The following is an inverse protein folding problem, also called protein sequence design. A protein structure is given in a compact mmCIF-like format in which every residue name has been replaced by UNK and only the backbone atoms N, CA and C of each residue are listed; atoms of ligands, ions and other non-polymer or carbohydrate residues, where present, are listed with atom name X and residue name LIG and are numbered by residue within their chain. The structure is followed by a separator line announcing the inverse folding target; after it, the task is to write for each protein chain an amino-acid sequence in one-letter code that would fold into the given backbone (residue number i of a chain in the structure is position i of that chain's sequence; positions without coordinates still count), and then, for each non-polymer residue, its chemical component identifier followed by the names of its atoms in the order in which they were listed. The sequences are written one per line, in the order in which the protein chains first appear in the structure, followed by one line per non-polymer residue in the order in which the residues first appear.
data_IF_835704166397
#
_entry.id   IF_835704166397
#
_cell.length_a   1.000
_cell.length_b   1.000
_cell.length_c   1.000
_cell.angle_alpha   90.00
_cell.angle_beta   90.00
_cell.angle_gamma   90.00
#
_symmetry.space_group_name_H-M   'P 1'
#
loop_
_entity.id
_entity.type
_entity.pdbx_description
1 polymer ?
#
# COMPACT_ATOMS: atom_id res chain seq x y z
N UNK A 1 -3.42 -5.72 9.19
CA UNK A 1 -2.59 -4.45 9.67
C UNK A 1 -3.34 -4.06 8.96
N UNK A 2 -2.77 -2.44 9.12
CA UNK A 2 -3.65 -1.22 8.23
C UNK A 2 -3.27 -0.50 7.12
N UNK A 3 -4.20 -0.68 5.96
CA UNK A 3 -3.98 -0.28 4.79
C UNK A 3 -4.31 1.14 3.87
N UNK A 4 -3.92 1.77 3.29
CA UNK A 4 -4.60 3.03 2.62
C UNK A 4 -5.03 2.34 1.13
N UNK A 5 -6.26 2.21 1.17
CA UNK A 5 -6.96 1.54 -0.70
C UNK A 5 -7.50 2.69 -0.98
N UNK A 6 -7.47 2.67 -2.56
CA UNK A 6 -8.62 3.60 -2.77
C UNK A 6 -10.08 3.13 -3.12
N UNK A 7 -11.24 4.06 -2.68
CA UNK A 7 -12.40 3.82 -2.87
C UNK A 7 -13.17 4.10 -4.18
N UNK A 8 -13.77 4.97 -4.12
CA UNK A 8 -14.78 5.47 -5.62
C UNK A 8 -13.62 7.02 -5.34
N UNK A 9 -13.90 7.71 -6.95
CA UNK A 9 -12.80 8.74 -7.11
C UNK A 9 -12.88 9.81 -6.11
N UNK A 10 -11.44 10.40 -5.95
CA UNK A 10 -11.35 11.61 -4.67
C UNK A 10 -10.82 10.35 -3.30
N UNK A 11 -11.59 9.60 -2.76
CA UNK A 11 -11.94 8.70 -1.81
C UNK A 11 -10.38 7.79 -1.48
N UNK A 12 -10.43 8.20 -0.76
CA UNK A 12 -8.88 7.19 0.21
C UNK A 12 -9.62 6.67 1.66
N UNK A 13 -9.65 5.82 1.63
CA UNK A 13 -9.99 4.72 3.38
C UNK A 13 -9.07 3.55 3.50
N UNK A 14 -9.34 3.60 4.82
CA UNK A 14 -8.09 2.86 6.03
C UNK A 14 -8.69 1.45 6.40
N UNK A 15 -8.47 0.53 5.86
CA UNK A 15 -9.07 -0.65 5.90
C UNK A 15 -8.16 -2.03 6.69
N UNK A 16 -8.86 -2.62 7.77
CA UNK A 16 -7.65 -4.03 7.85
C UNK A 16 -7.29 -5.08 6.11
N UNK A 17 -5.95 -5.74 6.03
CA UNK A 17 -5.32 -6.02 5.48
C UNK A 17 -4.81 -7.55 6.13
N UNK A 18 -4.46 -8.52 5.53
CA UNK A 18 -4.06 -9.39 6.06
C UNK A 18 -2.61 -9.15 6.27
N UNK A 19 -1.69 -9.55 6.99
CA UNK A 19 -0.53 -10.00 7.24
C UNK A 19 -0.06 -10.64 6.28
N UNK A 20 1.33 -9.93 5.28
CA UNK A 20 1.84 -10.56 4.37
C UNK A 20 2.40 -12.49 4.92
N UNK A 21 2.50 -13.09 3.97
CA UNK A 21 3.43 -14.05 4.10
C UNK A 21 4.65 -14.01 3.28
N UNK A 22 5.88 -14.91 3.51
CA UNK A 22 7.33 -15.01 3.29
C UNK A 22 7.02 -16.17 2.32
N UNK A 23 7.47 -16.17 1.11
CA UNK A 23 7.35 -16.98 -0.30
C UNK A 23 9.01 -16.86 -0.38
N UNK A 24 9.14 -18.37 -1.08
CA UNK A 24 10.76 -18.30 -2.00
C UNK A 24 10.61 -17.16 -3.06
N UNK A 25 11.70 -16.37 -2.44
CA UNK A 25 12.62 -14.96 -3.06
C UNK A 25 11.77 -13.58 -2.79
N UNK A 26 10.71 -14.00 -1.77
CA UNK A 26 10.22 -12.83 -1.35
C UNK A 26 11.15 -12.10 0.32
N UNK A 27 10.41 -11.01 0.88
CA UNK A 27 11.14 -10.17 1.81
C UNK A 27 9.96 -9.81 2.41
N UNK A 28 9.56 -9.21 3.67
CA UNK A 28 8.58 -8.73 4.73
C UNK A 28 9.27 -7.04 5.13
N UNK A 29 9.09 -6.63 4.69
CA UNK A 29 9.77 -5.64 5.49
C UNK A 29 8.50 -4.25 6.02
N UNK A 30 9.28 -3.58 7.52
CA UNK A 30 8.53 -2.96 8.07
C UNK A 30 8.68 -1.16 7.29
N UNK A 31 7.86 -0.82 6.59
CA UNK A 31 7.87 0.92 6.55
C UNK A 31 7.56 1.60 7.76
N UNK A 32 8.99 2.41 7.02
CA UNK A 32 9.22 3.76 7.97
C UNK A 32 8.79 5.21 7.74
N UNK A 33 8.84 5.32 6.16
CA UNK A 33 8.50 6.13 6.02
C UNK A 33 8.15 6.10 4.29
N UNK A 34 6.55 6.41 4.06
CA UNK A 34 6.14 6.07 2.61
C UNK A 34 5.74 7.77 2.21
N UNK A 35 6.98 8.08 0.89
CA UNK A 35 6.46 9.39 0.13
C UNK A 35 5.08 9.08 -0.62
N UNK A 36 4.77 10.64 -1.05
CA UNK A 36 3.69 10.63 -1.83
C UNK A 36 3.80 10.94 -3.08
N UNK A 37 3.96 10.27 -4.72
CA UNK A 37 4.04 10.22 -5.55
C UNK A 37 2.68 11.03 -6.76
N UNK A 38 2.95 11.62 -7.51
CA UNK A 38 1.79 12.30 -8.56
C UNK A 38 1.17 11.35 -8.98
N UNK A 39 1.62 9.84 -9.13
CA UNK A 39 0.79 8.64 -9.59
C UNK A 39 -0.40 8.12 -8.87
N UNK A 40 0.04 8.58 -7.17
CA UNK A 40 -0.60 8.23 -6.05
C UNK A 40 -1.82 8.85 -6.24
N UNK A 41 -1.68 10.82 -6.39
CA UNK A 41 -2.81 11.37 -6.74
C UNK A 41 -3.50 11.27 -7.75
N UNK A 42 -3.31 10.91 -8.83
CA UNK A 42 -3.60 10.33 -10.29
C UNK A 42 -4.73 9.35 -9.94
N UNK A 43 -4.21 8.46 -9.16
CA UNK A 43 -4.65 7.08 -8.89
C UNK A 43 -6.01 7.47 -7.89
N UNK A 44 -5.63 8.17 -6.89
CA UNK A 44 -6.97 8.67 -5.91
C UNK A 44 -8.27 9.29 -6.84
N UNK A 45 -7.50 10.40 -7.51
CA UNK A 45 -8.52 11.14 -8.59
C UNK A 45 -9.42 9.98 -9.76
N UNK A 46 -8.70 9.10 -9.82
CA UNK A 46 -9.46 8.37 -11.00
C UNK A 46 -10.36 7.55 -10.27
N UNK A 47 -9.86 7.03 -8.65
CA UNK A 47 -10.72 6.04 -8.31
C UNK A 47 -9.80 4.43 -8.85
N UNK A 48 -10.51 3.56 -7.32
CA UNK A 48 -10.42 2.32 -7.44
C UNK A 48 -11.20 1.23 -7.50
N UNK A 49 -11.20 -0.02 -7.82
CA UNK A 49 -12.13 -0.78 -7.72
C UNK A 49 -11.35 -2.10 -7.03
N UNK A 50 -10.37 -2.19 -6.65
CA UNK A 50 -9.61 -3.54 -5.85
C UNK A 50 -9.38 -3.26 -5.07
N UNK A 51 -10.05 -3.79 -3.69
CA UNK A 51 -9.69 -3.85 -2.99
C UNK A 51 -8.30 -4.56 -2.10
N UNK A 52 -7.90 -5.16 -3.02
CA UNK A 52 -6.45 -5.89 -2.53
C UNK A 52 -4.97 -5.17 -3.07
N UNK A 53 -5.33 -3.68 -3.36
CA UNK A 53 -4.50 -2.83 -3.74
C UNK A 53 -4.60 -1.64 -2.76
N UNK A 54 -3.07 -1.53 -1.80
CA UNK A 54 -2.31 -0.72 -0.99
C UNK A 54 -2.01 0.07 -2.09
N UNK A 55 -1.80 1.23 -1.36
CA UNK A 55 -1.06 3.04 -2.05
C UNK A 55 -0.16 2.82 -1.46
N UNK A 56 1.03 3.30 -2.28
CA UNK A 56 2.38 3.85 -1.92
C UNK A 56 3.34 2.64 -2.58
N UNK A 57 4.26 3.93 -2.97
CA UNK A 57 5.55 3.09 -3.98
C UNK A 57 6.97 3.98 -3.77
N UNK A 58 7.18 4.36 -3.16
CA UNK A 58 7.56 5.29 -2.48
C UNK A 58 8.71 5.02 -0.84
N UNK A 59 8.78 4.15 -0.72
CA UNK A 59 8.78 3.91 0.67
C UNK A 59 10.41 3.20 1.33
N UNK A 60 10.90 3.70 2.32
CA UNK A 60 11.97 3.44 2.84
C UNK A 60 11.49 2.27 3.96
N UNK A 61 12.06 1.46 4.09
CA UNK A 61 11.65 0.30 5.29
C UNK A 61 12.76 -0.33 5.78
N UNK A 62 12.50 -1.02 6.76
CA UNK A 62 13.53 -2.17 7.14
C UNK A 62 12.68 -4.00 7.40
N UNK A 63 14.30 -4.78 6.81
CA UNK A 63 13.59 -5.89 6.21
C UNK A 63 13.34 -6.84 7.82
N UNK A 64 11.93 -7.65 8.03
CA UNK A 64 11.99 -7.98 9.04
C UNK A 64 11.63 -9.48 8.93
N UNK A 65 11.79 -10.02 7.47
CA UNK A 65 12.19 -11.48 7.64
C UNK A 65 11.97 -11.71 5.83
N UNK A 66 12.63 -12.52 6.00
CA UNK A 66 13.28 -13.16 4.40
C UNK A 66 12.78 -14.77 4.08
#
# INVERSE_FOLDING_TARGET
MKAAVVGKPGQVKVVDFPEPQVKDGDMIVEPLVCGICSTDVKTVQRGGNNPEFALGHEVSAVVVET
#
